data_IF_595809746288
#
_entry.id   IF_595809746288
#
_cell.length_a   1.000
_cell.length_b   1.000
_cell.length_c   1.000
_cell.angle_alpha   90.00
_cell.angle_beta   90.00
_cell.angle_gamma   90.00
#
_symmetry.space_group_name_H-M   'P 1'
#
loop_
_entity.id
_entity.type
_entity.pdbx_description
1 polymer ?
#
# COMPACT_ATOMS: atom_id res chain seq x y z
N UNK A 1 3.70 -17.85 -4.69
CA UNK A 1 2.12 -17.24 -3.90
C UNK A 1 1.95 -16.12 -4.66
N UNK A 2 1.11 -15.83 -5.39
CA UNK A 2 0.88 -14.10 -5.87
C UNK A 2 0.64 -13.30 -5.06
N UNK A 3 1.88 -12.79 -4.27
CA UNK A 3 1.49 -11.40 -3.34
C UNK A 3 0.97 -10.46 -4.06
N UNK A 4 0.22 -9.95 -3.31
CA UNK A 4 0.11 -8.65 -3.56
C UNK A 4 0.67 -7.45 -4.76
N UNK A 5 0.26 -7.70 -5.45
CA UNK A 5 1.15 -6.29 -6.66
C UNK A 5 2.14 -5.45 -6.41
N UNK A 6 1.48 -5.17 -4.92
CA UNK A 6 2.67 -4.12 -4.10
C UNK A 6 3.93 -4.09 -3.97
N UNK A 7 3.91 -5.61 -2.74
CA UNK A 7 4.93 -5.96 -2.33
C UNK A 7 6.62 -6.10 -3.07
N UNK A 8 7.58 -5.92 -2.55
CA UNK A 8 8.40 -4.90 -3.36
C UNK A 8 9.09 -3.91 -4.13
N UNK A 9 7.89 -3.12 -3.63
CA UNK A 9 7.75 -1.64 -4.83
C UNK A 9 7.86 -0.20 -3.79
N UNK A 10 8.29 0.59 -4.19
CA UNK A 10 7.78 1.92 -3.16
C UNK A 10 6.71 2.20 -3.87
N UNK A 11 6.01 3.19 -2.34
CA UNK A 11 4.68 3.74 -2.50
C UNK A 11 4.31 4.65 -3.61
N UNK A 12 5.21 5.24 -4.10
CA UNK A 12 5.29 6.39 -5.14
C UNK A 12 4.62 5.47 -6.34
N UNK A 13 5.12 3.97 -6.87
CA UNK A 13 4.70 3.49 -7.95
C UNK A 13 3.39 2.61 -7.77
N UNK A 14 2.45 3.14 -7.04
CA UNK A 14 1.65 2.42 -6.51
C UNK A 14 0.37 2.84 -7.31
N UNK A 15 0.52 3.66 -7.69
CA UNK A 15 -0.48 4.36 -9.12
C UNK A 15 -0.29 3.90 -10.74
N UNK A 16 0.78 3.28 -10.66
CA UNK A 16 1.05 2.89 -11.20
C UNK A 16 0.40 1.24 -11.76
N UNK A 17 0.40 0.32 -10.78
CA UNK A 17 -0.32 -0.77 -10.58
C UNK A 17 -1.75 -0.84 -10.47
N UNK A 18 -1.96 0.36 -9.64
CA UNK A 18 -3.44 0.69 -9.05
C UNK A 18 -4.04 1.97 -9.72
N UNK A 19 -4.05 2.33 -11.47
CA UNK A 19 -4.45 3.36 -12.08
C UNK A 19 -6.02 4.18 -11.68
N UNK A 20 -6.84 3.31 -11.71
CA UNK A 20 -8.18 3.51 -10.98
C UNK A 20 -8.69 3.33 -9.58
N UNK A 21 -7.36 3.38 -9.00
CA UNK A 21 -7.82 3.62 -7.36
C UNK A 21 -7.30 4.66 -6.75
N UNK A 22 -7.70 5.70 -6.25
CA UNK A 22 -7.45 6.78 -5.62
C UNK A 22 -7.62 6.40 -3.86
N UNK A 23 -6.15 5.75 -3.83
CA UNK A 23 -5.94 5.41 -2.48
C UNK A 23 -4.74 6.21 -1.54
N UNK A 24 -4.41 6.47 -0.41
CA UNK A 24 -3.44 6.75 0.19
C UNK A 24 -3.09 5.93 1.33
N UNK A 25 -1.85 5.57 1.30
CA UNK A 25 -1.12 4.41 2.50
C UNK A 25 -0.86 5.65 3.56
N UNK A 26 -1.87 5.48 4.59
CA UNK A 26 -1.08 6.14 6.18
C UNK A 26 0.02 5.58 7.04
N UNK A 27 -0.22 4.29 6.83
CA UNK A 27 0.69 3.53 7.93
C UNK A 27 1.13 2.27 7.37
N UNK A 28 2.08 2.13 7.40
CA UNK A 28 2.62 0.18 7.55
C UNK A 28 2.84 0.16 8.69
N UNK A 29 2.80 -1.38 9.32
CA UNK A 29 3.39 -1.98 10.53
C UNK A 29 4.15 -3.12 10.05
N UNK A 30 4.93 -3.24 10.44
CA UNK A 30 6.37 -3.89 10.15
C UNK A 30 6.57 -4.65 11.72
N UNK A 31 6.89 -5.71 12.22
CA UNK A 31 6.85 -6.57 12.94
C UNK A 31 6.76 -5.80 14.48
N UNK A 32 5.16 -5.23 14.30
CA UNK A 32 4.65 -4.91 15.75
C UNK A 32 5.12 -3.17 15.35
N UNK A 33 6.01 -2.49 15.14
CA UNK A 33 6.11 -1.32 14.55
C UNK A 33 5.85 -0.31 13.95
N UNK A 34 5.08 0.58 13.96
CA UNK A 34 4.65 1.65 13.48
C UNK A 34 5.62 2.53 12.40
N UNK A 35 5.25 2.56 11.34
CA UNK A 35 6.14 2.90 10.31
C UNK A 35 5.80 3.95 9.63
N UNK A 36 5.88 5.68 9.48
CA UNK A 36 5.25 6.55 8.55
C UNK A 36 5.41 6.35 7.26
N UNK A 37 4.75 6.06 6.32
CA UNK A 37 4.21 5.98 5.07
C UNK A 37 4.54 7.32 3.67
N UNK A 38 5.98 7.03 3.78
CA UNK A 38 6.76 8.15 2.96
C UNK A 38 6.51 7.40 1.18
N UNK A 39 6.61 8.01 0.11
CA UNK A 39 6.79 7.70 -1.16
C UNK A 39 7.89 6.67 -1.19
N UNK A 40 9.04 6.69 -1.18
CA UNK A 40 10.38 5.83 -0.83
C UNK A 40 9.84 4.64 0.23
N UNK A 41 8.96 4.70 0.68
CA UNK A 41 9.01 3.62 1.39
C UNK A 41 8.33 2.11 0.76
N UNK A 42 9.32 1.14 1.33
CA UNK A 42 8.48 -0.47 0.65
C UNK A 42 8.18 -1.19 1.36
N UNK A 43 6.79 -1.47 0.96
CA UNK A 43 6.38 -2.53 1.06
C UNK A 43 6.76 -3.64 0.91
N UNK A 44 7.04 -4.54 2.25
CA UNK A 44 7.90 -6.07 2.34
C UNK A 44 6.39 -7.07 2.53
N UNK A 45 6.78 -8.01 2.50
CA UNK A 45 6.13 -9.29 2.87
C UNK A 45 5.78 -9.49 4.44
N UNK A 46 4.58 -9.37 4.69
CA UNK A 46 4.20 -9.74 6.24
C UNK A 46 4.03 -8.32 6.54
N UNK A 47 3.87 -7.04 6.00
CA UNK A 47 3.66 -6.19 6.45
C UNK A 47 2.37 -6.28 6.35
N UNK A 48 1.60 -4.95 7.71
CA UNK A 48 0.36 -4.55 8.05
C UNK A 48 0.02 -3.18 7.00
N UNK A 49 -0.58 -2.99 5.68
CA UNK A 49 -0.91 -1.44 5.28
C UNK A 49 -2.34 -1.13 6.12
N UNK A 50 -2.52 -0.33 6.16
CA UNK A 50 -3.44 0.56 6.56
C UNK A 50 -3.49 2.04 4.97
N UNK A 51 -4.55 1.96 4.49
CA UNK A 51 -4.81 3.31 3.95
C UNK A 51 -6.10 3.73 3.66
N UNK A 52 -6.52 4.93 3.00
CA UNK A 52 -7.68 5.66 2.86
C UNK A 52 -8.20 5.67 1.23
N UNK A 53 -9.04 5.29 0.82
CA UNK A 53 -9.50 5.49 -0.50
C UNK A 53 -11.31 5.87 -0.31
N UNK A 54 -11.10 6.39 -0.99
CA UNK A 54 -12.74 6.64 -2.01
C UNK A 54 -13.69 5.31 -1.89
N UNK A 55 -15.08 5.55 -0.64
CA UNK A 55 -15.95 4.14 -1.05
C UNK A 55 -16.08 3.56 -2.06
N UNK A 56 -15.83 4.32 -3.30
CA UNK A 56 -16.65 3.31 -4.00
C UNK A 56 -15.13 3.01 -4.93
N UNK A 57 -14.41 3.29 -4.90
CA UNK A 57 -13.31 2.44 -5.13
C UNK A 57 -12.48 0.86 -3.88
N UNK A 58 -13.53 0.20 -2.89
CA UNK A 58 -13.19 -0.41 -2.32
C UNK A 58 -13.25 -1.78 -3.07
N UNK A 59 -14.20 -1.96 -3.55
CA UNK A 59 -14.06 -3.11 -4.83
C UNK A 59 -13.45 -3.51 -5.81
N UNK A 60 -12.62 -2.62 -5.80
CA UNK A 60 -11.21 -3.05 -7.01
C UNK A 60 -9.96 -3.01 -5.80
N UNK A 61 -9.76 -3.38 -4.68
CA UNK A 61 -8.97 -3.76 -3.83
C UNK A 61 -8.52 -5.31 -3.67
#
# INVERSE_FOLDING_TARGET
MPGTPIVGRPIKELHEHLPKTQMRIVIVYRNGQAIPAYGDTVIKDGDRVYFVTKKESISQC
#
